data_IF_337330489461
#
_entry.id   IF_337330489461
#
_cell.length_a   1.000
_cell.length_b   1.000
_cell.length_c   1.000
_cell.angle_alpha   90.00
_cell.angle_beta   90.00
_cell.angle_gamma   90.00
#
_symmetry.space_group_name_H-M   'P 1'
#
loop_
_entity.id
_entity.type
_entity.pdbx_description
1 polymer ?
#
# COMPACT_ATOMS: atom_id res chain seq x y z
N UNK A 1 -42.38 14.34 25.13
CA UNK A 1 -42.98 13.90 23.96
C UNK A 1 -42.37 14.05 22.54
N UNK A 2 -41.75 12.65 22.31
CA UNK A 2 -42.30 11.36 22.35
C UNK A 2 -43.05 11.87 20.85
N UNK A 3 -42.67 10.89 19.88
CA UNK A 3 -42.19 9.43 19.55
C UNK A 3 -41.39 9.32 18.44
N UNK A 4 -40.30 8.31 18.96
CA UNK A 4 -39.48 7.62 18.07
C UNK A 4 -39.53 6.37 18.94
N UNK A 5 -40.58 5.84 18.59
CA UNK A 5 -40.55 4.23 18.77
C UNK A 5 -39.34 3.33 18.17
N UNK A 6 -38.64 2.28 18.80
CA UNK A 6 -37.65 1.39 18.06
C UNK A 6 -39.03 0.50 17.41
N UNK A 7 -38.59 0.52 15.98
CA UNK A 7 -39.70 -0.59 15.08
C UNK A 7 -38.67 -1.98 15.55
N UNK A 8 -40.13 -2.50 15.81
CA UNK A 8 -39.34 -4.10 15.71
C UNK A 8 -39.59 -4.74 14.74
N UNK A 9 -38.20 -4.73 13.98
CA UNK A 9 -38.30 -5.25 12.61
C UNK A 9 -36.76 -5.84 12.47
N UNK A 10 -36.49 -7.28 12.08
CA UNK A 10 -35.64 -7.71 12.40
C UNK A 10 -34.84 -7.22 10.44
N UNK A 11 -34.25 -6.23 10.05
CA UNK A 11 -33.77 -5.36 9.22
C UNK A 11 -32.47 -6.31 9.06
N UNK A 12 -32.50 -7.26 8.03
CA UNK A 12 -31.34 -7.96 7.72
C UNK A 12 -30.30 -7.05 7.27
N UNK A 13 -29.00 -7.22 8.14
CA UNK A 13 -28.22 -5.94 7.81
C UNK A 13 -27.99 -6.14 6.51
N UNK A 14 -27.86 -4.65 5.89
CA UNK A 14 -27.55 -4.54 4.48
C UNK A 14 -25.77 -4.88 4.03
N UNK A 15 -25.25 -5.44 3.36
CA UNK A 15 -24.01 -5.30 2.68
C UNK A 15 -23.86 -3.67 2.58
N UNK A 16 -22.98 -2.88 3.70
CA UNK A 16 -22.46 -1.59 3.14
C UNK A 16 -21.98 -1.39 1.42
N UNK A 17 -22.18 -1.29 0.88
CA UNK A 17 -21.56 -0.27 -0.64
C UNK A 17 -21.07 0.85 -0.04
N UNK A 18 -19.74 0.85 -0.65
CA UNK A 18 -18.69 1.89 -0.44
C UNK A 18 -18.02 2.00 -1.46
N UNK A 19 -18.18 2.93 -1.91
CA UNK A 19 -17.71 3.48 -3.52
C UNK A 19 -16.49 4.54 -3.37
N UNK A 20 -15.71 5.16 -2.08
CA UNK A 20 -15.00 5.91 -1.86
C UNK A 20 -13.35 5.72 -2.56
N UNK A 21 -13.36 4.17 -2.67
CA UNK A 21 -12.44 3.81 -3.38
C UNK A 21 -11.62 2.75 -2.92
N UNK A 22 -10.74 1.81 -3.72
CA UNK A 22 -10.45 0.59 -3.46
C UNK A 22 -10.03 0.39 -2.66
N UNK A 23 -9.21 0.99 -1.92
CA UNK A 23 -8.53 0.91 -0.62
C UNK A 23 -9.51 0.35 0.54
N UNK A 24 -10.72 0.90 0.35
CA UNK A 24 -11.69 0.67 1.58
C UNK A 24 -11.88 -0.95 1.78
N UNK A 25 -11.19 -1.99 0.80
CA UNK A 25 -11.24 -3.26 0.86
C UNK A 25 -10.81 -3.83 1.98
N UNK A 26 -11.25 -4.82 2.40
CA UNK A 26 -10.80 -6.23 3.77
C UNK A 26 -10.56 -7.15 3.41
N UNK A 27 -9.43 -7.77 4.36
CA UNK A 27 -8.85 -8.82 4.11
C UNK A 27 -9.80 -10.28 3.83
N UNK A 28 -10.57 -10.91 2.98
CA UNK A 28 -11.14 -12.14 3.03
C UNK A 28 -10.19 -13.25 4.09
N UNK A 29 -11.79 -14.00 4.59
CA UNK A 29 -11.34 -15.38 5.26
C UNK A 29 -9.92 -16.12 4.84
N UNK A 30 -10.14 -16.35 3.68
CA UNK A 30 -8.72 -16.92 3.62
C UNK A 30 -7.15 -16.05 3.18
N UNK A 31 -7.55 -14.86 3.29
CA UNK A 31 -6.39 -13.66 3.06
C UNK A 31 -5.89 -13.90 4.65
N UNK A 32 -6.55 -13.96 5.79
CA UNK A 32 -6.31 -13.85 7.49
C UNK A 32 -6.08 -14.99 7.70
N UNK A 33 -6.37 -16.13 6.91
CA UNK A 33 -6.02 -17.43 7.68
C UNK A 33 -4.23 -17.69 7.20
N UNK A 34 -4.13 -17.12 6.00
CA UNK A 34 -2.69 -17.12 5.26
C UNK A 34 -2.02 -16.27 5.85
N UNK A 35 -1.97 -15.02 6.41
CA UNK A 35 -1.27 -14.59 7.38
C UNK A 35 -1.44 -14.78 8.37
N UNK A 36 -2.60 -15.82 9.60
CA UNK A 36 -1.95 -16.20 10.32
C UNK A 36 -1.38 -17.31 10.87
N UNK A 37 -0.94 -18.42 9.49
CA UNK A 37 0.02 -19.24 9.55
C UNK A 37 1.20 -18.72 8.96
N UNK A 38 1.35 -17.53 8.60
CA UNK A 38 2.41 -17.18 7.60
C UNK A 38 3.54 -17.54 8.85
N UNK A 39 5.34 -18.35 8.21
CA UNK A 39 6.26 -18.21 8.85
C UNK A 39 7.10 -16.68 8.98
N UNK A 40 7.11 -16.13 10.11
CA UNK A 40 7.66 -14.91 10.18
C UNK A 40 9.15 -14.55 10.59
N UNK A 41 9.77 -13.81 10.44
CA UNK A 41 10.99 -13.39 10.68
C UNK A 41 11.83 -12.61 10.88
N UNK A 42 13.01 -11.78 11.16
CA UNK A 42 13.09 -10.29 11.37
C UNK A 42 13.29 -9.91 9.81
N UNK A 43 12.72 -9.10 9.11
CA UNK A 43 13.19 -8.94 7.83
C UNK A 43 14.50 -7.71 8.02
N UNK A 44 14.84 -6.62 8.31
CA UNK A 44 15.79 -6.27 8.55
C UNK A 44 17.03 -7.61 8.83
N UNK A 45 17.20 -8.25 9.16
CA UNK A 45 18.15 -9.68 9.01
C UNK A 45 18.46 -10.09 7.32
N UNK A 46 16.63 -10.40 7.22
CA UNK A 46 16.58 -10.56 5.44
C UNK A 46 15.82 -12.05 6.10
N UNK A 47 15.78 -12.38 7.57
CA UNK A 47 15.06 -13.95 7.81
C UNK A 47 13.49 -14.45 7.96
N UNK A 48 12.97 -13.30 7.49
CA UNK A 48 11.65 -13.30 7.30
C UNK A 48 11.46 -14.12 5.97
N UNK A 49 10.73 -15.60 6.00
CA UNK A 49 10.37 -16.09 5.14
C UNK A 49 9.35 -15.60 4.05
N UNK A 50 7.85 -15.17 4.46
CA UNK A 50 7.71 -14.64 3.90
C UNK A 50 7.62 -13.56 3.21
N UNK A 51 8.24 -12.31 3.75
CA UNK A 51 8.37 -11.59 3.14
C UNK A 51 9.82 -11.74 1.74
N UNK A 52 10.81 -13.01 1.98
CA UNK A 52 11.31 -13.19 1.13
C UNK A 52 10.87 -13.66 -0.51
N UNK A 53 9.41 -15.03 0.22
CA UNK A 53 9.13 -15.57 -0.88
C UNK A 53 8.08 -14.44 -1.65
N UNK A 54 7.66 -13.61 -1.29
CA UNK A 54 6.69 -12.92 -1.60
C UNK A 54 7.48 -11.53 -2.67
N UNK A 55 8.65 -11.68 -2.15
CA UNK A 55 10.18 -10.61 -3.17
C UNK A 55 10.09 -11.03 -4.23
N UNK A 56 10.63 -13.03 -3.88
CA UNK A 56 10.91 -13.54 -5.00
C UNK A 56 9.74 -14.13 -6.01
N UNK A 57 8.75 -14.08 -5.78
CA UNK A 57 7.74 -14.36 -6.78
C UNK A 57 7.35 -12.98 -7.42
N UNK A 58 7.37 -12.12 -7.01
CA UNK A 58 7.03 -10.47 -7.38
C UNK A 58 8.34 -10.15 -8.79
N UNK A 59 9.80 -10.39 -8.22
CA UNK A 59 10.57 -10.24 -9.27
C UNK A 59 10.82 -11.39 -10.61
N UNK A 60 10.48 -12.32 -10.03
CA UNK A 60 9.97 -13.69 -11.05
C UNK A 60 8.77 -12.95 -12.06
N UNK A 61 7.87 -12.61 -11.52
CA UNK A 61 6.52 -12.54 -12.38
C UNK A 61 6.59 -11.34 -12.96
N UNK A 62 7.67 -9.79 -12.82
CA UNK A 62 7.45 -8.84 -13.90
C UNK A 62 9.18 -9.29 -14.30
N UNK A 63 9.66 -10.18 -13.97
CA UNK A 63 10.84 -10.50 -14.89
C UNK A 63 11.89 -9.45 -14.44
N UNK A 64 12.06 -9.10 -13.04
CA UNK A 64 13.28 -8.55 -12.68
C UNK A 64 14.14 -9.40 -11.56
N UNK A 65 15.46 -8.39 -11.61
CA UNK A 65 16.55 -9.04 -10.37
C UNK A 65 16.07 -9.34 -8.79
N UNK A 66 14.91 -8.22 -8.53
CA UNK A 66 14.60 -8.43 -6.97
C UNK A 66 13.64 -7.27 -6.90
N UNK A 67 13.13 -7.95 -6.24
CA UNK A 67 11.71 -6.45 -5.55
C UNK A 67 12.00 -6.28 -3.47
N UNK A 68 11.24 -5.26 -3.65
CA UNK A 68 11.26 -5.03 -2.55
C UNK A 68 9.53 -4.65 -1.73
N UNK A 69 9.69 -5.42 -0.32
CA UNK A 69 8.06 -4.97 0.21
C UNK A 69 8.29 -3.66 1.09
N UNK A 70 7.32 -2.84 0.83
CA UNK A 70 7.18 -1.74 1.35
C UNK A 70 5.89 -1.77 2.02
N UNK A 71 5.53 -0.87 3.18
CA UNK A 71 4.65 -0.55 3.98
C UNK A 71 3.50 0.20 3.34
N UNK A 72 3.96 1.16 1.97
CA UNK A 72 2.75 1.63 1.32
C UNK A 72 3.28 2.48 -0.09
N UNK A 73 2.32 2.69 -1.27
CA UNK A 73 2.78 3.16 -2.55
C UNK A 73 3.29 4.15 -2.17
N UNK A 74 2.97 4.78 -1.42
CA UNK A 74 4.09 6.43 -1.43
C UNK A 74 5.69 6.15 -1.17
N UNK A 75 5.38 5.09 0.37
CA UNK A 75 6.89 4.76 0.33
C UNK A 75 8.03 3.94 -0.45
N UNK A 76 6.66 3.56 -1.18
CA UNK A 76 7.63 2.62 -2.79
C UNK A 76 7.72 3.30 -4.18
N UNK A 77 6.95 4.75 -3.93
CA UNK A 77 7.58 5.62 -4.96
C UNK A 77 8.46 6.65 -4.54
N UNK A 78 8.56 7.30 -3.72
CA UNK A 78 9.66 7.44 -2.45
C UNK A 78 11.58 7.03 -3.04
N UNK A 79 11.54 5.33 -2.25
CA UNK A 79 12.12 4.59 -2.37
C UNK A 79 12.96 4.67 -4.03
N UNK A 80 11.65 4.12 -5.11
CA UNK A 80 12.01 4.25 -6.48
C UNK A 80 12.68 5.48 -6.87
N UNK A 81 12.37 7.25 -6.27
CA UNK A 81 12.81 8.06 -6.78
C UNK A 81 14.49 8.39 -6.27
N UNK A 82 14.46 8.05 -4.88
CA UNK A 82 16.15 8.08 -4.10
C UNK A 82 16.75 7.11 -4.92
N UNK A 83 16.37 6.30 -5.46
CA UNK A 83 17.04 5.15 -6.37
C UNK A 83 17.60 5.65 -7.51
N UNK A 84 16.90 6.48 -8.04
CA UNK A 84 17.14 6.87 -9.42
C UNK A 84 17.62 8.38 -9.41
N UNK A 85 17.25 8.96 -8.36
CA UNK A 85 17.81 10.36 -8.79
C UNK A 85 18.25 10.81 -7.45
N UNK A 86 19.77 11.77 -7.79
CA UNK A 86 20.67 12.66 -6.25
C UNK A 86 19.66 13.85 -6.34
N UNK A 87 20.82 14.14 -5.48
CA UNK A 87 20.65 15.64 -5.05
C UNK A 87 20.47 16.70 -5.88
N UNK A 88 19.40 17.60 -6.28
CA UNK A 88 19.12 18.62 -7.50
C UNK A 88 19.45 17.55 -8.64
N UNK A 89 18.91 16.46 -8.79
CA UNK A 89 18.43 15.83 -10.30
C UNK A 89 17.00 16.37 -10.38
N UNK A 90 16.55 16.06 -11.51
CA UNK A 90 14.75 16.44 -11.71
C UNK A 90 14.52 15.05 -12.13
N UNK A 91 12.70 14.93 -12.44
CA UNK A 91 12.36 14.00 -12.80
C UNK A 91 10.90 14.31 -13.51
N UNK A 92 11.16 13.73 -14.58
CA UNK A 92 10.25 14.72 -15.40
C UNK A 92 8.95 13.55 -15.11
N UNK A 93 7.76 14.30 -14.66
CA UNK A 93 6.31 14.07 -13.98
C UNK A 93 5.10 14.42 -14.74
N UNK A 94 4.32 13.73 -14.68
CA UNK A 94 2.88 14.49 -15.18
C UNK A 94 2.15 14.94 -13.86
N UNK A 95 1.50 16.56 -14.28
CA UNK A 95 0.84 17.28 -13.20
C UNK A 95 -0.36 16.53 -12.20
N UNK A 96 -0.87 15.49 -12.26
CA UNK A 96 -1.75 14.71 -12.07
C UNK A 96 -1.63 13.35 -11.15
N UNK A 97 0.24 13.00 -11.65
CA UNK A 97 0.49 11.97 -11.14
C UNK A 97 0.71 11.82 -9.27
N UNK A 98 0.27 10.38 -8.84
CA UNK A 98 0.40 10.52 -7.40
C UNK A 98 1.50 10.96 -7.17
N UNK A 99 2.76 10.50 -7.09
CA UNK A 99 4.38 10.84 -6.97
C UNK A 99 4.84 12.27 -6.93
N UNK A 100 3.60 13.06 -7.63
CA UNK A 100 3.68 14.78 -7.43
C UNK A 100 2.86 14.94 -6.57
N UNK A 101 1.43 14.80 -6.65
CA UNK A 101 0.36 15.53 -6.24
C UNK A 101 -0.24 14.76 -4.59
N UNK A 102 0.07 13.72 -4.58
CA UNK A 102 -0.64 13.30 -3.22
C UNK A 102 0.27 12.87 -2.40
N UNK A 103 1.80 12.91 -2.31
CA UNK A 103 2.70 11.95 -1.38
C UNK A 103 2.96 12.85 -0.95
N UNK A 104 2.52 14.59 -0.43
CA UNK A 104 3.56 15.37 0.14
C UNK A 104 4.93 16.22 -0.23
N UNK A 105 5.06 15.78 -1.16
CA UNK A 105 6.11 16.36 -1.73
C UNK A 105 7.32 15.77 -1.42
N UNK A 106 7.24 14.54 -0.87
CA UNK A 106 8.76 14.03 -0.26
C UNK A 106 9.97 13.64 -1.48
N UNK A 107 9.43 13.70 -2.58
CA UNK A 107 10.81 13.74 -4.02
C UNK A 107 11.88 14.58 -3.27
N UNK A 108 11.09 16.40 -3.36
CA UNK A 108 11.44 17.37 -3.21
C UNK A 108 12.32 17.54 -1.54
N UNK A 109 11.29 17.21 -0.42
CA UNK A 109 11.63 17.69 1.44
C UNK A 109 12.54 16.25 1.43
N UNK A 110 12.40 15.14 0.74
CA UNK A 110 13.34 14.58 1.24
C UNK A 110 14.74 13.99 0.82
N UNK A 111 14.26 14.23 -0.79
CA UNK A 111 15.45 13.79 -2.12
C UNK A 111 16.21 14.81 -2.49
N UNK A 112 15.89 16.15 -2.46
CA UNK A 112 16.24 17.33 -3.15
C UNK A 112 15.79 17.24 -3.92
N UNK A 113 15.26 16.17 -4.62
CA UNK A 113 15.02 16.12 -6.31
C UNK A 113 13.83 17.63 -6.97
N UNK A 114 13.88 17.96 -7.89
CA UNK A 114 12.99 18.96 -8.39
C UNK A 114 12.20 17.81 -9.25
N UNK A 115 10.83 18.18 -9.42
CA UNK A 115 9.71 18.08 -9.57
C UNK A 115 9.36 18.64 -10.85
#
# INVERSE_FOLDING_TARGET
>A
MSDYAPSSGATAQGAVVDLRSDTVTKPTAAMREAMARAAVGDDVFGDDPTVNALQERVAALLGKQAALFMPSGTQSNLCGLLAHCGRGDEYIVGQLAHTYRYEGGGAAVLGSIQP
#
